data_IF_945793840881
#
_entry.id   IF_945793840881
#
_cell.length_a   1.000
_cell.length_b   1.000
_cell.length_c   1.000
_cell.angle_alpha   90.00
_cell.angle_beta   90.00
_cell.angle_gamma   90.00
#
_symmetry.space_group_name_H-M   'P 1'
#
loop_
_entity.id
_entity.type
_entity.pdbx_description
1 polymer ?
#
# COMPACT_ATOMS: atom_id res chain seq x y z
N UNK A 1 -4.72 24.49 17.76
CA UNK A 1 -5.75 23.94 17.20
C UNK A 1 -5.46 23.40 15.90
N UNK A 2 -5.22 22.32 15.61
CA UNK A 2 -4.73 21.95 14.53
C UNK A 2 -6.07 22.35 13.32
N UNK A 3 -6.06 22.96 12.33
CA UNK A 3 -6.83 23.70 11.51
C UNK A 3 -7.35 22.08 10.50
N UNK A 4 -8.59 22.43 10.73
CA UNK A 4 -9.46 21.27 10.37
C UNK A 4 -9.33 21.06 8.33
N UNK A 5 -9.26 20.03 8.22
CA UNK A 5 -8.63 19.71 7.02
C UNK A 5 -9.53 20.62 5.81
N UNK A 6 -9.35 21.04 4.70
CA UNK A 6 -10.04 21.57 4.21
C UNK A 6 -10.70 20.83 3.17
N UNK A 7 -12.04 21.02 2.77
CA UNK A 7 -12.45 20.25 1.64
C UNK A 7 -11.46 19.70 0.11
N UNK A 8 -11.03 20.37 -0.35
CA UNK A 8 -9.65 20.19 -1.54
C UNK A 8 -9.11 19.55 -0.74
N UNK A 9 -8.32 19.35 0.22
CA UNK A 9 -7.57 18.34 1.01
C UNK A 9 -8.15 16.90 1.21
N UNK A 10 -9.22 16.89 1.57
CA UNK A 10 -9.75 15.71 1.48
C UNK A 10 -10.09 15.12 0.61
N UNK A 11 -10.50 15.85 -0.17
CA UNK A 11 -10.85 14.96 -1.46
C UNK A 11 -9.47 14.79 -2.66
N UNK A 12 -8.55 15.34 -2.41
CA UNK A 12 -6.98 15.01 -2.71
C UNK A 12 -6.28 13.43 -2.01
N UNK A 13 -6.67 13.42 -0.72
CA UNK A 13 -6.62 12.38 0.36
C UNK A 13 -7.35 10.97 -0.56
N UNK A 14 -8.37 11.42 -0.87
CA UNK A 14 -9.55 9.68 -0.67
C UNK A 14 -9.35 9.45 -2.67
N UNK A 15 -8.66 10.63 -3.36
CA UNK A 15 -8.38 10.50 -4.92
C UNK A 15 -6.50 9.31 -4.70
N UNK A 16 -5.73 10.05 -3.40
CA UNK A 16 -4.77 9.24 -3.80
C UNK A 16 -4.63 7.85 -3.12
N UNK A 17 -5.48 7.69 -2.27
CA UNK A 17 -6.07 6.33 -1.44
C UNK A 17 -6.53 5.83 -2.29
N UNK A 18 -7.48 6.03 -3.44
CA UNK A 18 -7.80 4.99 -4.42
C UNK A 18 -7.08 4.86 -5.66
N UNK A 19 -5.99 5.78 -5.63
CA UNK A 19 -4.99 4.93 -6.53
C UNK A 19 -4.47 4.22 -6.01
N UNK A 20 -3.68 4.14 -5.14
CA UNK A 20 -2.78 3.71 -4.63
C UNK A 20 -3.70 2.17 -4.51
N UNK A 21 -4.92 2.02 -4.30
CA UNK A 21 -5.27 0.69 -3.70
C UNK A 21 -5.89 -0.05 -5.08
N UNK A 22 -5.68 0.74 -6.25
CA UNK A 22 -6.11 0.44 -7.74
C UNK A 22 -4.69 0.33 -7.84
N UNK A 23 -3.67 0.82 -7.83
CA UNK A 23 -1.79 0.10 -8.11
C UNK A 23 -1.72 -0.92 -7.78
N UNK A 24 -2.28 -1.13 -5.80
CA UNK A 24 -1.60 -2.62 -5.19
C UNK A 24 -2.60 -3.50 -6.36
N UNK A 25 -4.12 -3.23 -6.64
CA UNK A 25 -4.55 -4.54 -7.74
C UNK A 25 -3.90 -5.10 -8.56
N UNK A 26 -3.52 -3.83 -9.43
CA UNK A 26 -2.76 -4.23 -10.80
C UNK A 26 -1.19 -5.13 -10.58
N UNK A 27 -0.77 -4.34 -9.45
CA UNK A 27 0.40 -5.28 -9.30
C UNK A 27 0.42 -6.43 -8.93
N UNK A 28 -0.70 -6.96 -8.21
CA UNK A 28 -1.39 -8.05 -7.98
C UNK A 28 -1.62 -9.02 -9.06
N UNK A 29 -2.72 -8.43 -9.87
CA UNK A 29 -3.43 -9.64 -10.84
C UNK A 29 -2.61 -9.43 -11.94
N UNK A 30 -1.67 -8.43 -12.44
CA UNK A 30 -0.75 -8.42 -13.41
C UNK A 30 0.70 -9.29 -13.11
N UNK A 31 1.24 -9.57 -12.08
CA UNK A 31 2.60 -9.99 -11.45
C UNK A 31 2.50 -10.80 -10.67
N UNK A 32 1.12 -11.50 -9.98
CA UNK A 32 0.66 -12.57 -9.49
C UNK A 32 1.18 -12.04 -7.76
N UNK A 33 1.86 -11.05 -7.51
CA UNK A 33 1.94 -10.60 -6.31
C UNK A 33 0.92 -10.79 -4.91
N UNK A 34 1.28 -11.17 -4.24
CA UNK A 34 0.69 -11.29 -2.69
C UNK A 34 0.74 -9.89 -2.08
N UNK A 35 -0.06 -9.14 -1.87
CA UNK A 35 -0.26 -7.61 -1.68
C UNK A 35 -1.45 -7.64 -0.51
N UNK A 36 -0.94 -6.78 0.72
CA UNK A 36 -1.80 -6.25 1.75
C UNK A 36 -1.30 -4.76 1.70
N UNK A 37 -2.53 -4.28 1.83
CA UNK A 37 -2.07 -2.64 2.10
C UNK A 37 -3.42 -2.01 3.13
N UNK A 38 -2.59 -1.34 4.08
CA UNK A 38 -3.60 -0.65 5.01
C UNK A 38 -3.48 0.73 5.69
N UNK A 39 -4.31 1.75 4.84
CA UNK A 39 -4.28 3.07 5.53
C UNK A 39 -4.97 3.47 6.46
N UNK A 40 -4.64 3.87 7.76
CA UNK A 40 -5.65 4.19 8.92
C UNK A 40 -5.23 5.64 9.03
N UNK A 41 -6.75 6.46 8.72
CA UNK A 41 -7.17 8.26 8.96
C UNK A 41 -8.60 8.00 9.84
N UNK A 42 -8.42 9.30 10.30
CA UNK A 42 -9.43 9.83 10.94
C UNK A 42 -10.52 8.69 11.99
N UNK A 43 -10.41 7.75 12.33
CA UNK A 43 -10.80 6.88 13.04
C UNK A 43 -11.36 5.59 11.59
N UNK A 44 -10.96 5.62 10.58
CA UNK A 44 -11.48 4.60 9.62
C UNK A 44 -10.26 3.89 8.62
N UNK A 45 -10.16 2.80 8.41
CA UNK A 45 -9.31 1.99 7.89
C UNK A 45 -9.89 2.12 6.38
N UNK A 46 -8.99 1.85 5.71
CA UNK A 46 -9.18 1.74 3.88
C UNK A 46 -7.60 0.40 3.69
N UNK A 47 -8.60 -0.51 3.13
CA UNK A 47 -7.79 -2.06 3.07
C UNK A 47 -8.43 -2.25 2.11
N UNK A 48 -7.06 -3.09 1.25
CA UNK A 48 -6.99 -3.99 0.03
C UNK A 48 -5.91 -4.94 0.57
N UNK A 49 -6.58 -6.12 0.05
CA UNK A 49 -6.37 -7.51 0.13
C UNK A 49 -6.25 -8.21 -1.35
N UNK A 50 -5.50 -8.81 -1.82
CA UNK A 50 -4.94 -9.64 -2.65
C UNK A 50 -5.70 -10.96 -2.48
N UNK A 51 -5.49 -11.33 -1.55
CA UNK A 51 -5.33 -12.86 -1.13
C UNK A 51 -6.73 -12.81 0.15
N UNK A 52 -7.81 -13.86 -0.04
CA UNK A 52 -8.88 -14.63 1.12
C UNK A 52 -8.12 -15.88 1.81
N UNK A 53 -7.00 -16.40 1.78
CA UNK A 53 -6.72 -17.25 2.41
C UNK A 53 -6.28 -17.26 4.02
N UNK A 54 -6.67 -18.26 4.49
CA UNK A 54 -6.57 -18.49 6.15
C UNK A 54 -5.02 -18.03 6.34
N UNK A 55 -5.01 -17.34 7.36
CA UNK A 55 -3.54 -16.74 7.96
C UNK A 55 -2.79 -15.16 6.64
N UNK A 56 -3.60 -14.96 6.55
CA UNK A 56 -3.25 -13.59 5.30
C UNK A 56 -3.88 -12.93 6.32
N UNK A 57 -2.95 -11.35 6.22
CA UNK A 57 -1.55 -11.28 5.53
C UNK A 57 -0.60 -12.08 6.83
N UNK A 58 0.36 -12.38 6.23
CA UNK A 58 1.24 -12.66 7.22
C UNK A 58 1.94 -11.74 8.29
N UNK A 59 2.05 -12.20 9.59
CA UNK A 59 2.84 -11.26 10.33
C UNK A 59 3.78 -11.06 10.34
N UNK A 60 4.50 -9.85 10.87
CA UNK A 60 5.35 -9.63 10.89
C UNK A 60 6.80 -10.55 10.74
N UNK A 61 6.64 -11.20 12.11
CA UNK A 61 7.33 -12.47 12.25
C UNK A 61 7.45 -13.70 11.27
N UNK A 62 6.61 -13.79 10.65
CA UNK A 62 6.62 -14.47 9.11
C UNK A 62 7.12 -14.06 7.76
N UNK A 63 7.78 -12.58 7.71
CA UNK A 63 7.62 -12.14 6.53
C UNK A 63 9.84 -11.74 7.12
N UNK A 64 10.54 -12.95 6.19
CA UNK A 64 11.74 -12.74 6.30
C UNK A 64 12.39 -11.71 5.73
N UNK A 65 13.31 -10.61 6.81
CA UNK A 65 14.00 -9.60 6.03
C UNK A 65 14.77 -9.74 5.34
N UNK A 66 14.53 -9.57 4.04
CA UNK A 66 15.35 -9.65 2.78
C UNK A 66 15.79 -7.68 3.06
N UNK A 67 17.21 -7.21 3.45
CA UNK A 67 17.78 -6.65 3.00
C UNK A 67 17.91 -6.26 1.38
N UNK A 68 16.78 -5.19 0.73
CA UNK A 68 17.33 -4.86 -0.44
C UNK A 68 18.86 -4.55 -0.88
N UNK A 69 19.12 -5.20 -1.18
CA UNK A 69 20.71 -5.04 -1.91
C UNK A 69 20.45 -3.72 -3.01
N UNK A 70 21.14 -2.92 -2.34
CA UNK A 70 21.12 -1.38 -3.21
C UNK A 70 21.84 -1.37 -4.51
N UNK A 71 21.10 -2.43 -5.24
CA UNK A 71 21.39 -2.32 -6.52
C UNK A 71 20.76 -1.81 -7.59
N UNK A 72 20.79 -0.75 -7.17
CA UNK A 72 20.23 0.31 -8.61
C UNK A 72 20.57 0.13 -10.10
N UNK A 73 20.09 0.32 -11.00
CA UNK A 73 20.88 0.00 -12.08
C UNK A 73 21.93 0.87 -12.63
N UNK A 74 23.49 0.85 -12.62
CA UNK A 74 24.09 1.63 -13.16
C UNK A 74 23.85 2.23 -15.07
N UNK A 75 23.67 3.18 -15.08
CA UNK A 75 23.25 3.82 -16.22
C UNK A 75 24.33 4.17 -16.76
N UNK A 76 25.08 3.26 -17.17
CA UNK A 76 26.38 4.15 -18.22
C UNK A 76 25.60 4.72 -19.07
N UNK A 77 26.46 6.09 -19.67
CA UNK A 77 26.37 7.82 -20.27
C UNK A 77 26.85 7.26 -21.76
#
# INVERSE_FOLDING_TARGET
>A
MDAKPTRAWKERYRKRVTNFLRRAHEISSQFGADIYVVAYRDGKYHVFSSSDRDGWPPTAEKIPFRQQSSEGPRISK
#
